data_IF_239057952776
#
_entry.id   IF_239057952776
#
_cell.length_a   1.000
_cell.length_b   1.000
_cell.length_c   1.000
_cell.angle_alpha   90.00
_cell.angle_beta   90.00
_cell.angle_gamma   90.00
#
_symmetry.space_group_name_H-M   'P 1'
#
loop_
_entity.id
_entity.type
_entity.pdbx_description
1 polymer ?
#
# COMPACT_ATOMS: atom_id res chain seq x y z
N UNK A 1 -7.97 -21.35 -20.32
CA UNK A 1 -8.17 -21.27 -18.73
C UNK A 1 -7.78 -19.72 -18.50
N UNK A 2 -8.54 -19.26 -17.63
CA UNK A 2 -8.79 -17.61 -17.16
C UNK A 2 -7.77 -17.48 -16.45
N UNK A 3 -6.58 -16.10 -16.63
CA UNK A 3 -5.86 -15.68 -15.55
C UNK A 3 -6.76 -15.33 -15.10
N UNK A 4 -6.98 -15.17 -13.46
CA UNK A 4 -7.39 -14.20 -12.57
C UNK A 4 -6.65 -13.04 -12.20
N UNK A 5 -6.48 -12.12 -13.24
CA UNK A 5 -6.39 -10.62 -13.30
C UNK A 5 -7.38 -10.64 -11.83
N UNK A 6 -6.46 -10.08 -10.91
CA UNK A 6 -7.25 -9.35 -9.61
C UNK A 6 -7.18 -7.95 -9.83
N UNK A 7 -8.44 -7.77 -10.31
CA UNK A 7 -8.87 -6.30 -11.06
C UNK A 7 -9.42 -6.05 -9.62
N UNK A 8 -8.51 -5.18 -8.58
CA UNK A 8 -9.51 -4.45 -7.66
C UNK A 8 -9.73 -3.29 -8.25
N UNK A 9 -10.46 -2.63 -9.18
CA UNK A 9 -10.84 -1.00 -9.26
C UNK A 9 -12.25 -0.54 -8.29
N UNK A 10 -12.34 0.09 -8.79
CA UNK A 10 -12.05 2.36 -8.71
C UNK A 10 -12.34 3.08 -7.47
N UNK A 11 -12.03 4.09 -7.42
CA UNK A 11 -12.41 5.62 -6.83
C UNK A 11 -11.61 6.24 -6.86
N UNK A 12 -11.81 7.21 -8.24
CA UNK A 12 -11.98 8.45 -7.30
C UNK A 12 -10.90 9.62 -6.85
N UNK A 13 -9.73 9.69 -7.23
CA UNK A 13 -8.98 10.81 -6.15
C UNK A 13 -7.67 10.18 -6.82
N UNK A 14 -6.92 11.28 -7.61
CA UNK A 14 -6.14 11.38 -8.39
C UNK A 14 -4.97 10.23 -8.27
N UNK A 15 -4.22 9.58 -9.92
CA UNK A 15 -3.32 8.61 -9.77
C UNK A 15 -2.46 8.99 -9.13
N UNK A 16 -1.79 8.55 -7.91
CA UNK A 16 -0.91 8.15 -7.35
C UNK A 16 0.28 7.99 -8.94
N UNK A 17 1.48 9.07 -8.88
CA UNK A 17 1.92 9.21 -9.55
C UNK A 17 3.39 8.51 -9.03
N UNK A 18 3.39 7.11 -9.37
CA UNK A 18 4.67 6.56 -8.86
C UNK A 18 5.85 6.07 -10.16
N UNK A 19 6.27 7.19 -10.93
CA UNK A 19 6.59 8.17 -11.79
C UNK A 19 7.98 7.77 -11.69
N UNK A 20 9.18 6.90 -11.70
CA UNK A 20 10.25 7.09 -11.20
C UNK A 20 11.10 6.14 -10.14
N UNK A 21 10.30 5.71 -9.66
CA UNK A 21 10.53 4.44 -8.72
C UNK A 21 11.03 3.18 -9.42
N UNK A 22 12.08 2.50 -9.14
CA UNK A 22 12.47 1.37 -9.41
C UNK A 22 11.27 0.16 -9.46
N UNK A 23 10.38 -0.03 -8.09
CA UNK A 23 9.74 -0.72 -7.76
C UNK A 23 7.98 -0.91 -8.63
N UNK A 24 7.36 -1.64 -8.83
CA UNK A 24 6.09 -1.14 -9.18
C UNK A 24 4.90 -0.95 -8.26
N UNK A 25 4.28 0.22 -8.33
CA UNK A 25 3.39 0.52 -7.43
C UNK A 25 2.27 -0.44 -6.79
N UNK A 26 1.88 -1.36 -7.05
CA UNK A 26 1.49 -2.26 -6.56
C UNK A 26 2.29 -2.75 -4.94
N UNK A 27 3.76 -2.93 -5.27
CA UNK A 27 4.64 -3.04 -4.33
C UNK A 27 4.83 -2.04 -2.95
N UNK A 28 4.49 -1.01 -3.61
CA UNK A 28 4.70 0.42 -2.83
C UNK A 28 3.27 0.59 -2.18
N UNK A 29 2.16 0.18 -2.67
CA UNK A 29 1.17 0.33 -2.29
C UNK A 29 0.91 -0.76 -1.39
N UNK A 30 1.57 -1.65 -0.99
CA UNK A 30 1.01 -3.24 -0.43
C UNK A 30 1.90 -2.92 0.62
N UNK A 31 3.52 -2.27 0.49
CA UNK A 31 4.27 -1.98 1.95
C UNK A 31 3.42 -1.09 2.78
N UNK A 32 3.26 0.20 2.02
CA UNK A 32 2.18 0.93 3.00
C UNK A 32 0.99 0.86 3.78
N UNK A 33 0.38 0.34 2.46
CA UNK A 33 -1.30 -0.45 3.48
C UNK A 33 -0.82 -1.26 4.51
N UNK A 34 -0.30 -2.39 4.51
CA UNK A 34 0.62 -3.00 5.20
C UNK A 34 0.51 -2.27 7.07
N UNK A 35 1.62 -0.93 6.69
CA UNK A 35 1.89 -0.36 7.85
C UNK A 35 0.66 0.51 8.26
N UNK A 36 -0.26 1.16 7.34
CA UNK A 36 -1.44 1.95 7.96
C UNK A 36 -2.55 0.45 8.41
N UNK A 37 -2.68 -0.23 8.01
CA UNK A 37 -3.87 -1.57 8.37
C UNK A 37 -3.26 -2.47 9.30
N UNK A 38 -2.43 -2.34 9.82
CA UNK A 38 -1.79 -3.43 10.97
C UNK A 38 -0.86 -3.15 11.67
N UNK A 39 -1.06 -2.75 13.00
CA UNK A 39 0.32 -2.41 14.25
C UNK A 39 1.69 -3.22 13.88
N UNK A 40 2.17 -2.91 12.42
CA UNK A 40 3.53 -3.14 12.00
C UNK A 40 4.95 -2.43 12.39
N UNK A 41 5.77 -2.99 12.58
CA UNK A 41 6.98 -1.81 12.89
C UNK A 41 7.53 -1.88 11.05
N UNK A 42 8.07 -0.54 10.90
CA UNK A 42 9.18 -1.00 9.69
C UNK A 42 9.85 -2.11 9.60
N UNK A 43 10.49 -2.13 10.41
CA UNK A 43 11.13 -3.72 10.03
C UNK A 43 10.61 -4.86 9.58
N UNK A 44 9.51 -5.39 10.53
CA UNK A 44 8.66 -6.06 9.78
C UNK A 44 7.99 -6.29 8.85
N UNK A 45 7.67 -4.89 8.67
CA UNK A 45 7.16 -4.84 7.02
C UNK A 45 8.51 -4.82 6.00
N UNK A 46 9.71 -4.60 6.37
CA UNK A 46 10.66 -4.84 5.35
C UNK A 46 10.67 -6.74 5.11
N UNK A 47 11.05 -7.09 6.16
CA UNK A 47 11.13 -8.73 6.32
C UNK A 47 10.36 -9.31 5.89
N UNK A 48 8.91 -9.32 5.48
CA UNK A 48 7.43 -9.67 4.93
C UNK A 48 8.03 -9.44 3.66
N UNK A 49 8.50 -7.93 2.86
CA UNK A 49 9.05 -7.73 1.50
C UNK A 49 10.23 -8.67 1.22
N UNK A 50 10.97 -9.14 2.16
CA UNK A 50 12.42 -9.54 1.51
C UNK A 50 11.94 -11.20 2.02
N UNK A 51 11.34 -11.59 3.00
CA UNK A 51 10.55 -12.69 1.81
C UNK A 51 9.68 -13.48 1.12
N UNK A 52 9.45 -12.32 0.39
CA UNK A 52 8.68 -12.44 -0.97
C UNK A 52 9.86 -11.94 -2.35
N UNK A 53 11.14 -12.37 -1.76
CA UNK A 53 12.38 -11.99 -2.65
C UNK A 53 12.35 -10.29 -3.05
N UNK A 54 11.84 -9.39 -1.92
CA UNK A 54 12.00 -7.64 -2.22
C UNK A 54 12.70 -6.98 -1.27
N UNK A 55 13.99 -7.16 -1.88
CA UNK A 55 14.84 -6.03 -0.57
C UNK A 55 14.40 -4.61 -1.08
N UNK A 56 13.69 -4.31 0.53
CA UNK A 56 13.89 -2.90 0.28
C UNK A 56 14.01 -2.81 1.94
N UNK A 57 14.78 -1.22 2.30
CA UNK A 57 15.04 -0.72 3.50
C UNK A 57 14.56 -0.23 4.29
N UNK A 58 14.03 0.16 5.78
CA UNK A 58 13.16 0.31 6.31
C UNK A 58 12.85 2.18 5.94
N UNK A 59 13.81 2.62 5.33
CA UNK A 59 13.74 3.79 5.56
C UNK A 59 13.25 4.42 3.82
N UNK A 60 12.99 2.93 3.14
CA UNK A 60 12.20 3.18 1.52
C UNK A 60 10.37 3.41 1.96
N UNK A 61 10.69 1.88 3.37
CA UNK A 61 9.06 2.39 3.94
C UNK A 61 8.55 3.09 4.32
N UNK A 62 9.47 3.98 5.16
CA UNK A 62 9.32 5.07 5.55
C UNK A 62 8.87 6.61 5.08
N UNK A 63 9.52 6.79 3.58
CA UNK A 63 9.68 7.57 2.78
C UNK A 63 8.30 7.53 1.88
N UNK A 64 7.95 5.75 1.55
CA UNK A 64 6.61 5.56 1.06
C UNK A 64 5.39 6.20 1.64
N UNK A 65 5.66 5.87 3.09
CA UNK A 65 4.26 6.32 3.57
C UNK A 65 4.36 7.51 4.58
N UNK A 66 5.27 8.13 4.37
CA UNK A 66 5.14 9.93 4.44
C UNK A 66 4.17 10.69 2.49
N UNK A 67 5.12 9.74 1.69
CA UNK A 67 4.42 10.66 0.43
C UNK A 67 3.34 9.92 0.24
N UNK A 68 2.79 8.47 0.38
CA UNK A 68 1.56 7.85 -0.07
C UNK A 68 0.60 7.95 0.77
N UNK A 69 1.12 7.08 2.47
CA UNK A 69 0.37 7.57 3.43
C UNK A 69 -0.86 8.06 3.41
N UNK A 70 -0.82 9.57 3.26
CA UNK A 70 -2.41 10.61 3.39
C UNK A 70 -3.13 10.09 2.64
N UNK A 71 -2.66 9.73 1.00
CA UNK A 71 -3.38 9.08 -0.17
C UNK A 71 -4.24 7.92 0.29
N UNK A 72 -3.44 6.76 0.65
CA UNK A 72 -3.53 5.23 1.11
C UNK A 72 -4.59 5.83 2.29
N UNK A 73 -4.49 6.26 3.32
CA UNK A 73 -5.15 6.19 4.32
C UNK A 73 -6.29 6.83 3.86
N UNK A 74 -6.50 7.72 3.04
CA UNK A 74 -8.00 8.28 2.98
C UNK A 74 -8.34 6.89 2.23
N UNK A 75 -8.23 6.33 1.45
CA UNK A 75 -8.70 5.24 0.56
C UNK A 75 -8.96 4.38 1.66
N UNK A 76 -8.23 3.80 2.19
CA UNK A 76 -8.63 2.78 3.59
C UNK A 76 -9.76 3.27 4.28
N UNK A 77 -9.90 4.83 4.40
CA UNK A 77 -11.02 5.16 5.57
C UNK A 77 -12.12 5.60 4.50
N UNK A 78 -12.04 5.54 3.18
CA UNK A 78 -13.25 5.68 2.59
C UNK A 78 -13.79 4.30 1.80
N UNK A 79 -13.40 3.39 1.58
CA UNK A 79 -13.51 2.25 1.71
C UNK A 79 -13.99 1.10 3.03
N UNK A 80 -13.30 1.91 3.77
CA UNK A 80 -14.17 1.43 5.29
C UNK A 80 -15.68 1.24 4.67
N UNK A 81 -16.52 0.49 4.98
CA UNK A 81 -17.78 0.16 4.89
C UNK A 81 -18.18 1.58 6.50
N UNK A 82 -19.16 2.16 6.06
CA UNK A 82 -19.27 3.48 7.19
C UNK A 82 -20.01 2.71 8.27
N UNK A 83 -18.98 2.99 9.21
CA UNK A 83 -19.67 2.61 10.40
C UNK A 83 -21.25 2.80 10.33
N UNK A 84 -21.84 2.07 10.52
CA UNK A 84 -23.54 1.75 10.38
C UNK A 84 -24.14 2.74 11.54
N UNK A 85 -24.76 3.30 11.00
CA UNK A 85 -25.84 4.35 11.98
C UNK A 85 -26.77 3.59 12.08
N UNK A 86 -27.27 2.49 12.98
CA UNK A 86 -28.02 2.01 13.53
C UNK A 86 -28.02 2.17 15.17
#
# INVERSE_FOLDING_TARGET
MKKASVSVLPSGEAPISFKGYRFPPDIISYAVWLYYRFPLSLRMVEEMLAARGIELTYETVRCWATKFGLAIARRIRSTAPGRGDK
#
